data_IF_444919901487
#
_entry.id   IF_444919901487
#
_cell.length_a   1.000
_cell.length_b   1.000
_cell.length_c   1.000
_cell.angle_alpha   90.00
_cell.angle_beta   90.00
_cell.angle_gamma   90.00
#
_symmetry.space_group_name_H-M   'P 1'
#
loop_
_entity.id
_entity.type
_entity.pdbx_description
1 polymer ?
#
# COMPACT_ATOMS: atom_id res chain seq x y z
N UNK A 1 -17.91 -8.37 6.75
CA UNK A 1 -16.96 -8.30 6.19
C UNK A 1 -15.96 -9.30 6.02
N UNK A 2 -15.10 -9.53 4.55
CA UNK A 2 -14.26 -10.66 4.44
C UNK A 2 -13.14 -10.36 5.60
N UNK A 3 -13.14 -11.22 6.78
CA UNK A 3 -11.80 -11.39 7.29
C UNK A 3 -10.42 -11.61 6.29
N UNK A 4 -10.62 -12.70 5.78
CA UNK A 4 -9.66 -13.03 4.82
C UNK A 4 -8.83 -11.74 4.36
N UNK A 5 -9.59 -10.24 3.50
CA UNK A 5 -9.17 -9.21 3.33
C UNK A 5 -8.68 -8.87 3.86
N UNK A 6 -8.91 -7.90 5.30
CA UNK A 6 -8.21 -7.78 6.06
C UNK A 6 -6.80 -8.41 7.07
N UNK A 7 -6.78 -9.65 6.37
CA UNK A 7 -5.71 -10.71 6.58
C UNK A 7 -4.25 -10.34 5.86
N UNK A 8 -4.96 -9.98 4.24
CA UNK A 8 -4.10 -9.98 3.29
C UNK A 8 -3.77 -8.57 3.40
N UNK A 9 -4.29 -7.83 3.94
CA UNK A 9 -3.70 -5.95 3.63
C UNK A 9 -2.44 -6.04 5.33
N UNK A 10 -3.26 -6.78 6.47
CA UNK A 10 -2.18 -6.79 7.75
C UNK A 10 -0.58 -7.60 7.01
N UNK A 11 -0.77 -8.59 6.28
CA UNK A 11 0.41 -9.04 6.05
C UNK A 11 1.59 -8.46 4.92
N UNK A 12 0.64 -7.52 4.30
CA UNK A 12 1.17 -6.89 3.01
C UNK A 12 2.25 -5.83 3.59
N UNK A 13 1.39 -4.85 4.33
CA UNK A 13 1.27 -3.88 5.47
C UNK A 13 2.90 -4.17 6.48
N UNK A 14 2.81 -5.76 7.17
CA UNK A 14 3.73 -5.73 8.04
C UNK A 14 4.78 -6.18 6.56
N UNK A 15 4.80 -7.27 5.93
CA UNK A 15 5.92 -7.38 5.08
C UNK A 15 6.60 -6.67 4.31
N UNK A 16 6.08 -5.03 4.23
CA UNK A 16 6.49 -3.57 3.30
C UNK A 16 7.68 -3.21 4.45
N UNK A 17 6.58 -3.06 5.84
CA UNK A 17 7.37 -2.28 7.16
C UNK A 17 9.01 -2.92 7.44
N UNK A 18 8.72 -4.76 6.83
CA UNK A 18 10.00 -5.54 6.88
C UNK A 18 10.84 -5.33 6.37
N UNK A 19 10.32 -4.28 4.95
CA UNK A 19 11.36 -4.41 3.58
C UNK A 19 11.29 -5.67 3.15
N UNK A 20 10.55 -6.76 3.38
CA UNK A 20 10.33 -8.07 2.73
C UNK A 20 9.37 -8.12 1.52
N UNK A 21 10.32 -7.82 0.57
CA UNK A 21 9.09 -7.50 -0.94
C UNK A 21 8.61 -9.05 -1.38
N UNK A 22 9.60 -10.04 -0.97
CA UNK A 22 8.91 -11.14 -1.94
C UNK A 22 7.49 -11.65 -0.89
N UNK A 23 7.59 -11.00 0.52
CA UNK A 23 6.21 -11.72 0.96
C UNK A 23 4.87 -10.50 0.82
N UNK A 24 5.41 -9.32 0.41
CA UNK A 24 4.50 -8.28 0.28
C UNK A 24 4.06 -9.01 -1.26
N UNK A 25 5.04 -9.59 -2.44
CA UNK A 25 4.58 -9.50 -3.65
C UNK A 25 3.37 -10.71 -2.91
N UNK A 26 3.48 -11.74 -2.35
CA UNK A 26 2.54 -12.70 -2.40
C UNK A 26 1.13 -12.50 -2.44
N UNK A 27 1.12 -11.18 -1.80
CA UNK A 27 -0.12 -11.06 -1.80
C UNK A 27 -0.96 -10.38 -2.60
N UNK A 28 -0.57 -10.42 -4.10
CA UNK A 28 -0.43 -9.26 -5.17
C UNK A 28 -0.89 -10.19 -6.36
N UNK A 29 -1.85 -9.84 -6.92
CA UNK A 29 -1.91 -10.76 -8.60
C UNK A 29 -0.62 -10.38 -9.08
N UNK A 30 0.01 -11.27 -10.51
CA UNK A 30 1.33 -11.54 -11.21
C UNK A 30 0.98 -10.14 -12.03
N UNK A 31 -0.22 -9.47 -12.09
CA UNK A 31 0.08 -8.10 -13.18
C UNK A 31 -0.97 -7.28 -11.97
N UNK A 32 -0.83 -6.58 -11.18
CA UNK A 32 -1.28 -6.31 -10.18
C UNK A 32 -0.90 -4.69 -10.60
N UNK A 33 -1.96 -3.73 -10.47
CA UNK A 33 -1.79 -2.22 -10.52
C UNK A 33 -1.91 -1.32 -9.80
N UNK A 34 -0.67 -0.76 -9.49
CA UNK A 34 -0.28 -0.22 -7.80
C UNK A 34 0.10 1.47 -8.31
N UNK A 35 -0.48 1.38 -7.55
CA UNK A 35 -0.45 3.30 -7.35
C UNK A 35 1.01 3.82 -7.05
N UNK A 36 1.38 4.90 -7.89
CA UNK A 36 2.83 5.08 -7.49
C UNK A 36 2.36 6.57 -6.46
N UNK A 37 2.02 6.70 -5.15
CA UNK A 37 1.51 8.05 -4.62
C UNK A 37 2.05 8.84 -4.99
N UNK A 38 3.18 9.98 -4.06
CA UNK A 38 3.88 11.05 -4.45
C UNK A 38 4.06 11.16 -6.36
N UNK A 39 4.72 10.29 -7.06
CA UNK A 39 4.87 10.23 -8.51
C UNK A 39 4.11 10.55 -9.28
N UNK A 40 2.93 10.15 -8.94
CA UNK A 40 1.73 10.03 -9.63
C UNK A 40 1.43 9.12 -10.82
N UNK A 41 0.48 8.51 -11.42
CA UNK A 41 0.32 7.39 -12.55
C UNK A 41 0.35 6.04 -11.41
N UNK A 42 0.60 4.83 -12.40
CA UNK A 42 0.96 3.36 -12.09
C UNK A 42 2.04 2.59 -12.45
N UNK A 43 2.02 1.79 -11.89
CA UNK A 43 3.19 0.64 -12.07
C UNK A 43 2.77 -0.77 -12.28
N UNK A 44 2.79 -2.15 -13.24
CA UNK A 44 2.31 -3.12 -13.41
C UNK A 44 3.30 -4.04 -13.06
N UNK A 45 2.74 -5.17 -12.21
CA UNK A 45 3.26 -6.47 -11.96
C UNK A 45 4.30 -6.23 -10.87
N UNK A 46 4.80 -7.51 -10.72
CA UNK A 46 5.84 -7.47 -9.43
C UNK A 46 6.86 -6.75 -10.10
N UNK A 47 7.68 -7.35 -10.73
CA UNK A 47 8.97 -6.58 -11.23
C UNK A 47 9.12 -4.93 -10.82
N UNK A 48 7.92 -4.40 -11.35
CA UNK A 48 8.18 -2.75 -11.88
C UNK A 48 7.66 -2.26 -10.02
N UNK A 49 6.52 -3.08 -9.36
CA UNK A 49 6.92 -2.94 -7.85
C UNK A 49 7.93 -2.86 -6.96
N UNK A 50 8.70 -4.00 -7.09
CA UNK A 50 10.01 -4.25 -6.58
C UNK A 50 11.00 -3.10 -6.93
N UNK A 51 10.99 -2.68 -8.23
CA UNK A 51 11.95 -1.56 -8.60
C UNK A 51 11.11 -0.56 -8.21
N UNK A 52 10.35 0.30 -8.03
CA UNK A 52 9.37 1.10 -7.28
C UNK A 52 10.11 1.38 -6.10
N UNK A 53 10.09 0.33 -5.34
CA UNK A 53 10.30 0.19 -3.43
C UNK A 53 11.21 0.55 -3.77
N UNK A 54 12.23 -0.76 -3.98
CA UNK A 54 13.87 -0.66 -3.80
C UNK A 54 14.33 0.65 -4.29
N UNK A 55 13.78 1.66 -5.14
CA UNK A 55 14.78 2.70 -5.24
C UNK A 55 14.00 3.34 -4.19
N UNK A 56 12.40 3.72 -3.52
CA UNK A 56 11.84 4.96 -2.60
C UNK A 56 12.62 4.70 -1.37
N UNK A 57 13.13 3.25 -0.79
CA UNK A 57 13.97 2.74 0.41
C UNK A 57 15.69 3.81 0.03
N UNK A 58 16.11 3.59 -0.83
CA UNK A 58 17.10 4.49 -1.26
C UNK A 58 17.10 5.66 -0.48
N UNK A 59 16.13 6.33 -0.48
CA UNK A 59 15.48 7.73 -0.46
C UNK A 59 15.12 7.91 0.89
N UNK A 60 14.13 7.12 1.37
CA UNK A 60 13.63 7.33 2.10
C UNK A 60 12.89 5.98 3.12
N UNK A 61 12.82 6.28 4.61
CA UNK A 61 12.24 5.04 5.16
C UNK A 61 10.65 5.44 5.83
N UNK A 62 9.97 4.85 4.70
CA UNK A 62 8.14 4.79 5.40
C UNK A 62 7.90 3.58 5.92
N UNK A 63 6.80 4.24 7.21
CA UNK A 63 6.01 2.77 7.75
C UNK A 63 4.72 3.54 7.53
N UNK A 64 3.97 1.93 7.12
CA UNK A 64 2.51 2.29 7.42
C UNK A 64 2.12 1.80 7.74
N UNK A 65 0.55 2.20 8.30
CA UNK A 65 0.12 1.21 9.45
C UNK A 65 -0.92 1.35 8.95
N UNK A 66 -2.33 0.05 8.87
CA UNK A 66 -3.67 -0.05 8.55
C UNK A 66 -4.44 0.29 10.01
N UNK A 67 -4.99 1.48 9.90
CA UNK A 67 -6.02 2.14 11.12
C UNK A 67 -7.37 1.81 11.38
N UNK A 68 -7.83 1.52 9.82
CA UNK A 68 -9.42 1.31 9.91
C UNK A 68 -9.69 0.54 7.84
N UNK A 69 -10.72 -0.40 8.10
CA UNK A 69 -11.18 -0.58 7.27
C UNK A 69 -13.12 -0.21 6.52
N UNK A 70 -13.12 0.07 5.54
CA UNK A 70 -14.42 0.11 5.36
C UNK A 70 -14.70 -0.56 3.53
N UNK A 71 -15.79 -1.67 3.85
CA UNK A 71 -16.15 -2.42 2.47
C UNK A 71 -17.04 -1.19 1.77
N UNK A 72 -16.52 -0.89 0.22
CA UNK A 72 -17.56 -0.25 0.03
C UNK A 72 -18.18 -1.07 -1.23
N UNK A 73 -19.70 -0.73 -1.27
CA UNK A 73 -20.52 -0.95 -2.24
C UNK A 73 -20.02 -1.67 -3.50
N UNK A 74 -19.07 -1.23 -3.93
CA UNK A 74 -18.99 -1.53 -5.38
C UNK A 74 -17.88 -2.99 -5.44
N UNK A 75 -17.69 -3.34 -3.87
CA UNK A 75 -16.77 -4.70 -3.48
C UNK A 75 -15.38 -4.32 -3.62
N UNK A 76 -14.83 -3.07 -3.49
CA UNK A 76 -13.55 -2.56 -2.77
C UNK A 76 -13.53 -1.98 -1.78
N UNK A 77 -12.16 -2.29 -0.99
CA UNK A 77 -12.20 -2.32 0.38
C UNK A 77 -11.23 -1.12 0.49
N UNK A 78 -11.95 0.51 0.58
CA UNK A 78 -11.00 1.07 1.44
C UNK A 78 -10.15 0.90 2.76
N UNK A 79 -8.75 1.07 3.10
CA UNK A 79 -8.22 1.20 4.08
C UNK A 79 -7.78 2.51 4.49
N UNK A 80 -7.80 2.89 5.33
CA UNK A 80 -7.27 4.01 6.02
C UNK A 80 -5.74 3.56 6.83
N UNK A 81 -4.89 4.34 6.12
CA UNK A 81 -3.59 4.09 6.17
C UNK A 81 -2.67 5.64 7.19
N UNK A 82 -2.15 4.98 8.37
CA UNK A 82 -0.82 6.53 8.94
C UNK A 82 -0.03 6.18 8.32
N UNK A 83 0.33 6.94 7.61
CA UNK A 83 2.03 7.03 7.00
C UNK A 83 3.17 8.10 7.60
N UNK A 84 4.02 7.65 8.37
CA UNK A 84 4.81 8.31 9.16
C UNK A 84 5.91 7.50 7.86
N UNK A 85 6.75 8.73 7.53
CA UNK A 85 8.17 8.81 6.45
C UNK A 85 9.15 9.80 6.92
N UNK A 86 10.31 8.93 7.22
CA UNK A 86 11.10 9.73 8.13
C UNK A 86 12.28 9.70 6.58
N UNK A 87 13.10 10.58 6.64
CA UNK A 87 13.77 10.49 5.11
C UNK A 87 15.46 9.60 6.22
N UNK A 88 16.53 9.24 5.44
CA UNK A 88 17.45 8.23 5.99
C UNK A 88 18.08 8.47 6.68
N UNK A 89 18.11 10.20 7.62
CA UNK A 89 18.60 10.56 8.35
C UNK A 89 18.44 10.38 9.64
N UNK A 90 16.57 10.14 9.74
CA UNK A 90 16.26 9.79 10.50
C UNK A 90 14.45 11.39 10.96
N UNK A 91 14.98 12.85 9.76
CA UNK A 91 13.78 13.38 10.07
C UNK A 91 12.81 13.16 9.46
N UNK A 92 11.65 14.37 10.14
CA UNK A 92 9.78 13.61 9.60
C UNK A 92 9.80 14.54 8.24
N UNK A 93 9.66 13.72 7.28
CA UNK A 93 9.15 13.89 5.82
C UNK A 93 7.56 14.52 5.51
N UNK A 94 7.06 13.09 6.20
CA UNK A 94 5.47 13.19 6.31
C UNK A 94 4.65 12.16 7.24
N UNK A 95 4.05 13.09 8.06
CA UNK A 95 3.19 12.20 8.66
C UNK A 95 1.36 12.47 8.80
N UNK A 96 0.89 11.53 8.04
CA UNK A 96 -0.83 11.42 8.24
C UNK A 96 -1.53 10.31 7.93
N UNK A 97 -2.82 10.86 7.77
CA UNK A 97 -3.27 9.33 6.98
C UNK A 97 -3.90 9.58 5.58
N UNK A 98 -3.49 8.35 4.81
CA UNK A 98 -4.12 8.59 3.40
C UNK A 98 -5.46 7.31 3.66
N UNK A 99 -6.02 7.23 2.56
CA UNK A 99 -6.87 5.95 1.85
C UNK A 99 -6.30 5.48 0.97
N UNK A 100 -6.12 4.06 0.78
CA UNK A 100 -5.75 2.80 -0.05
C UNK A 100 -6.59 2.10 -0.32
N UNK A 101 -7.22 1.74 -1.58
CA UNK A 101 -8.38 1.81 -1.95
C UNK A 101 -7.94 0.55 -3.01
N UNK A 102 -8.69 -1.10 -2.62
CA UNK A 102 -7.75 -2.52 -2.91
C UNK A 102 -9.17 -2.95 -4.00
N UNK A 103 -8.84 -3.50 -4.49
CA UNK A 103 -9.49 -4.30 -5.22
C UNK A 103 -8.90 -5.85 -5.55
N UNK A 104 -9.88 -7.03 -5.12
CA UNK A 104 -9.29 -8.45 -5.00
C UNK A 104 -9.56 -9.40 -6.19
N UNK A 105 -8.84 -9.98 -6.60
CA UNK A 105 -9.64 -10.87 -7.54
C UNK A 105 -8.82 -12.51 -7.00
N UNK A 106 -9.55 -13.79 -6.95
CA UNK A 106 -9.14 -14.61 -6.64
C UNK A 106 -8.31 -14.84 -5.47
N UNK A 107 -8.90 -13.70 -4.49
CA UNK A 107 -7.84 -14.15 -2.93
C UNK A 107 -6.64 -13.17 -2.85
N UNK A 108 -6.18 -12.75 -3.82
CA UNK A 108 -4.68 -11.84 -4.00
C UNK A 108 -5.49 -10.19 -4.71
N UNK A 109 -4.62 -9.09 -5.09
CA UNK A 109 -5.08 -8.08 -4.55
C UNK A 109 -4.62 -7.33 -5.75
N UNK A 110 -5.89 -6.84 -7.27
CA UNK A 110 -5.57 -6.87 -7.69
C UNK A 110 -5.08 -5.49 -8.81
N UNK A 111 -5.82 -4.94 -7.69
CA UNK A 111 -5.48 -3.04 -7.75
C UNK A 111 -5.23 -2.24 -6.63
N UNK A 112 -4.45 -1.07 -6.53
CA UNK A 112 -4.24 -0.15 -5.63
C UNK A 112 -4.29 1.38 -6.12
N UNK A 113 -5.42 2.12 -5.63
CA UNK A 113 -5.51 3.10 -5.76
C UNK A 113 -5.07 4.10 -4.45
N UNK A 114 -4.57 5.42 -4.65
CA UNK A 114 -4.67 5.88 -3.47
C UNK A 114 -5.54 7.16 -3.68
N UNK A 115 -6.27 7.38 -2.50
CA UNK A 115 -7.23 8.75 -2.27
C UNK A 115 -6.87 9.77 -0.79
N UNK A 116 -6.65 10.43 -1.06
CA UNK A 116 -6.26 11.54 -0.07
C UNK A 116 -7.47 12.18 0.50
N UNK A 117 -7.33 12.73 1.48
CA UNK A 117 -8.43 12.66 2.34
C UNK A 117 -8.72 14.30 2.24
N UNK A 118 -9.70 14.86 1.76
CA UNK A 118 -9.62 16.47 2.08
C UNK A 118 -10.20 16.92 3.30
N UNK A 119 -9.26 17.96 3.57
CA UNK A 119 -9.48 19.05 4.81
C UNK A 119 -10.70 19.87 4.33
N UNK A 120 -11.62 19.84 4.73
CA UNK A 120 -12.38 21.03 5.03
C UNK A 120 -13.10 21.72 6.27
#
# INVERSE_FOLDING_TARGET
>A
MNNQYKDIINKAYAAFNERNIDNALATMQSNVQWSKAWEGGYIIGHEEIKEYWTRQWTEINPNVEPVGFIERENGSLEVKVHQNVKDLQGNLVFDGIVKHIYVFKDGLIKTMDIELFENN
#
